data_IF_420149504381
#
_entry.id   IF_420149504381
#
_cell.length_a   1.000
_cell.length_b   1.000
_cell.length_c   1.000
_cell.angle_alpha   90.00
_cell.angle_beta   90.00
_cell.angle_gamma   90.00
#
_symmetry.space_group_name_H-M   'P 1'
#
loop_
_entity.id
_entity.type
_entity.pdbx_description
1 polymer ?
#
# COMPACT_ATOMS: atom_id res chain seq x y z
N UNK A 1 5.95 -6.57 -7.23
CA UNK A 1 6.43 -5.56 -7.13
C UNK A 1 7.42 -5.19 -5.89
N UNK A 2 8.94 -4.97 -6.67
CA UNK A 2 9.75 -4.47 -5.17
C UNK A 2 9.88 -3.63 -4.79
N UNK A 3 10.80 -3.56 -3.46
CA UNK A 3 11.45 -2.05 -3.07
C UNK A 3 11.74 -1.23 -4.22
N UNK A 4 12.30 -1.92 -5.38
CA UNK A 4 12.80 -0.85 -6.25
C UNK A 4 11.53 0.04 -6.65
N UNK A 5 10.08 -0.84 -7.16
CA UNK A 5 9.44 -0.01 -7.97
C UNK A 5 8.79 1.15 -7.09
N UNK A 6 8.47 0.97 -5.43
CA UNK A 6 8.33 2.12 -4.62
C UNK A 6 9.21 3.00 -4.31
N UNK A 7 10.34 2.68 -5.04
CA UNK A 7 11.47 3.76 -4.96
C UNK A 7 11.34 4.49 -6.00
N UNK A 8 11.11 4.01 -7.15
CA UNK A 8 11.04 4.69 -8.56
C UNK A 8 10.12 5.51 -8.60
N UNK A 9 8.67 5.15 -8.05
CA UNK A 9 7.34 6.02 -7.47
C UNK A 9 7.61 6.65 -6.99
N UNK A 10 8.18 6.79 -5.51
CA UNK A 10 8.78 7.71 -4.71
C UNK A 10 9.55 9.05 -5.39
N UNK A 11 10.46 8.53 -6.09
CA UNK A 11 11.28 9.64 -6.65
C UNK A 11 10.76 10.49 -8.13
N UNK A 12 9.56 9.50 -8.15
CA UNK A 12 9.05 10.74 -9.68
C UNK A 12 7.94 11.74 -8.81
N UNK A 13 7.10 11.29 -7.94
CA UNK A 13 6.98 11.83 -6.79
C UNK A 13 7.47 12.99 -6.19
N UNK A 14 8.40 12.80 -5.93
CA UNK A 14 9.37 13.99 -5.26
C UNK A 14 9.90 14.87 -6.47
N UNK A 15 10.23 14.09 -7.43
CA UNK A 15 11.21 14.78 -9.42
C UNK A 15 9.79 16.14 -8.96
N UNK A 16 8.60 15.52 -9.25
CA UNK A 16 7.25 16.37 -9.65
C UNK A 16 7.05 17.59 -7.89
N UNK A 17 7.06 17.36 -6.98
CA UNK A 17 7.15 18.14 -6.01
C UNK A 17 7.91 19.35 -6.02
N UNK A 18 9.50 18.85 -6.83
CA UNK A 18 10.64 20.00 -6.88
C UNK A 18 10.13 21.03 -8.17
N UNK A 19 9.31 20.25 -9.08
CA UNK A 19 9.02 21.36 -10.25
C UNK A 19 7.72 21.75 -9.61
N UNK A 20 6.83 21.57 -9.10
CA UNK A 20 5.86 22.73 -8.62
C UNK A 20 6.40 23.86 -7.86
N UNK A 21 6.90 23.21 -6.99
CA UNK A 21 7.35 24.16 -5.95
C UNK A 21 8.23 25.46 -6.74
N UNK A 22 8.77 25.53 -7.92
CA UNK A 22 9.29 26.28 -8.63
C UNK A 22 7.96 27.12 -9.31
N UNK A 23 6.91 26.39 -9.26
CA UNK A 23 6.15 27.42 -10.05
C UNK A 23 4.99 28.08 -9.39
N UNK A 24 4.62 28.07 -7.33
CA UNK A 24 4.12 28.89 -6.43
C UNK A 24 4.96 28.77 -5.44
N UNK A 25 4.43 30.06 -4.57
CA UNK A 25 4.93 30.51 -3.43
C UNK A 25 4.11 29.71 -2.02
N UNK A 26 3.05 28.75 -2.52
CA UNK A 26 2.41 28.39 -1.23
C UNK A 26 3.01 26.89 -1.32
N UNK A 27 4.65 26.61 -0.44
CA UNK A 27 5.11 25.77 0.15
C UNK A 27 4.54 24.80 0.99
N UNK A 28 3.67 25.57 1.91
CA UNK A 28 2.92 24.42 3.16
C UNK A 28 2.03 23.44 2.27
N UNK A 29 1.15 24.54 1.14
CA UNK A 29 0.17 23.15 0.60
C UNK A 29 0.52 22.23 -0.15
N UNK A 30 1.66 22.42 -0.58
CA UNK A 30 2.83 21.52 -1.35
C UNK A 30 2.79 20.80 -0.74
N UNK A 31 3.84 21.01 0.53
CA UNK A 31 4.30 20.16 1.74
C UNK A 31 3.40 19.17 1.73
N UNK A 32 1.87 19.10 2.36
CA UNK A 32 0.55 18.68 3.03
C UNK A 32 0.31 17.46 1.37
N UNK A 33 0.35 18.26 0.31
CA UNK A 33 -0.46 17.48 -0.56
C UNK A 33 0.31 16.33 -0.69
N UNK A 34 1.96 16.78 -1.49
CA UNK A 34 2.55 15.19 -1.72
C UNK A 34 3.00 14.58 -0.09
N UNK A 35 2.30 15.30 1.06
CA UNK A 35 3.12 13.94 2.24
C UNK A 35 1.52 12.98 1.78
N UNK A 36 0.45 13.62 1.85
CA UNK A 36 -0.61 12.67 1.36
C UNK A 36 -0.46 11.89 0.50
N UNK A 37 0.06 12.40 -1.12
CA UNK A 37 0.16 11.55 -1.64
C UNK A 37 1.56 10.47 -1.88
N UNK A 38 2.47 10.44 -0.94
CA UNK A 38 3.30 10.06 -0.74
C UNK A 38 2.94 8.69 0.48
N UNK A 39 2.13 9.37 1.24
CA UNK A 39 1.59 8.16 2.31
C UNK A 39 0.98 7.02 1.51
N UNK A 40 -0.26 7.83 0.78
CA UNK A 40 -1.13 6.78 -0.02
C UNK A 40 -0.33 5.69 -0.65
N UNK A 41 1.18 5.96 -1.67
CA UNK A 41 2.29 5.44 -2.30
C UNK A 41 2.53 4.51 -1.06
N UNK A 42 2.99 4.43 0.03
CA UNK A 42 3.75 3.84 1.04
C UNK A 42 2.34 2.59 0.93
N UNK A 43 0.98 3.43 1.88
CA UNK A 43 0.12 1.96 1.87
C UNK A 43 -0.33 1.26 0.63
N UNK A 44 -0.30 1.66 -0.76
CA UNK A 44 -0.79 0.92 -1.62
C UNK A 44 0.80 -0.16 -2.00
N UNK A 45 1.77 0.12 -1.78
CA UNK A 45 2.57 -0.60 -1.84
C UNK A 45 3.22 -1.56 -0.85
N UNK A 46 2.60 -1.19 0.69
CA UNK A 46 2.70 -2.19 1.71
C UNK A 46 1.47 -3.18 1.76
N UNK A 47 -0.01 -2.83 0.84
CA UNK A 47 -0.81 -3.72 1.23
C UNK A 47 -0.67 -4.56 -0.28
N UNK A 48 -0.17 -4.34 -1.55
CA UNK A 48 0.24 -5.19 -2.17
C UNK A 48 1.27 -6.45 -1.93
N UNK A 49 2.29 -6.04 -1.51
CA UNK A 49 3.63 -6.88 -0.70
C UNK A 49 2.86 -7.97 0.32
N UNK A 50 1.98 -7.74 1.26
CA UNK A 50 1.32 -8.35 2.22
C UNK A 50 0.32 -9.45 1.36
N UNK A 51 -0.27 -8.84 0.44
CA UNK A 51 -1.77 -9.69 -0.72
C UNK A 51 -0.67 -10.30 -1.64
N UNK A 52 0.69 -10.16 -2.21
CA UNK A 52 1.34 -11.22 -2.72
C UNK A 52 1.96 -12.28 -1.68
N UNK A 53 2.74 -11.98 -0.25
CA UNK A 53 2.95 -13.03 0.37
C UNK A 53 1.90 -14.01 0.95
N UNK A 54 0.84 -13.59 0.94
CA UNK A 54 -0.49 -14.19 1.63
C UNK A 54 -0.80 -15.27 0.63
N UNK A 55 -0.99 -14.77 -0.72
CA UNK A 55 -1.13 -15.41 -1.84
C UNK A 55 0.20 -16.31 -2.45
N UNK A 56 0.97 -16.34 -2.41
CA UNK A 56 2.31 -17.21 -2.16
C UNK A 56 2.20 -18.70 -1.36
N UNK A 57 1.91 -18.11 0.02
CA UNK A 57 1.18 -18.81 0.98
C UNK A 57 0.36 -19.87 0.93
N UNK A 58 -0.88 -19.39 0.72
CA UNK A 58 -1.95 -20.00 0.12
C UNK A 58 -1.36 -20.99 -1.02
N UNK A 59 -0.88 -20.81 -2.11
CA UNK A 59 -0.38 -21.44 -3.41
C UNK A 59 0.41 -22.65 -2.62
N UNK A 60 1.60 -22.43 -1.61
CA UNK A 60 2.56 -23.49 -1.27
C UNK A 60 1.36 -24.84 -0.59
N UNK A 61 0.44 -23.67 0.10
CA UNK A 61 -0.28 -24.77 0.74
C UNK A 61 -1.19 -25.63 0.14
N UNK A 62 -1.60 -25.23 -0.58
CA UNK A 62 -2.76 -26.12 -1.89
C UNK A 62 -1.35 -27.09 -2.72
N UNK A 63 -0.79 -26.31 -3.10
CA UNK A 63 0.77 -27.48 -3.23
C UNK A 63 0.81 -28.35 -3.05
N UNK A 64 0.80 -28.45 -1.43
CA UNK A 64 1.42 -29.39 -0.32
C UNK A 64 0.13 -29.96 0.47
N UNK A 65 -1.56 -29.81 -0.23
CA UNK A 65 -2.69 -30.51 -0.02
C UNK A 65 -3.30 -30.43 1.31
N UNK A 66 -2.46 -29.19 1.92
CA UNK A 66 -2.36 -28.92 3.51
C UNK A 66 -3.90 -29.10 3.80
N UNK A 67 -4.44 -29.27 5.25
CA UNK A 67 -5.44 -29.49 5.79
C UNK A 67 -6.47 -28.24 6.18
N UNK A 68 -7.95 -28.03 5.77
CA UNK A 68 -8.66 -27.50 5.89
C UNK A 68 -8.62 -26.59 6.97
N UNK A 69 -8.41 -26.89 8.36
CA UNK A 69 -8.10 -25.35 8.96
C UNK A 69 -7.03 -24.64 9.55
N UNK A 70 -6.03 -24.82 8.15
CA UNK A 70 -4.74 -24.10 7.95
C UNK A 70 -5.44 -23.68 6.63
N UNK A 71 -6.39 -23.47 5.80
CA UNK A 71 -6.58 -23.17 4.79
C UNK A 71 -7.23 -21.58 5.31
N UNK A 72 -8.08 -22.07 6.06
CA UNK A 72 -9.30 -21.32 6.80
C UNK A 72 -8.49 -20.36 7.58
N UNK A 73 -7.10 -20.52 8.36
CA UNK A 73 -6.28 -19.29 9.18
C UNK A 73 -5.87 -18.61 8.55
N UNK A 74 -5.36 -18.97 6.94
CA UNK A 74 -4.92 -18.01 6.11
C UNK A 74 -6.06 -17.17 5.48
N UNK A 75 -7.27 -17.73 5.23
CA UNK A 75 -8.33 -16.85 4.64
C UNK A 75 -8.78 -15.74 5.84
N UNK A 76 -8.52 -16.61 7.14
CA UNK A 76 -9.27 -15.42 7.78
C UNK A 76 -7.88 -14.11 8.34
N UNK A 77 -6.71 -14.63 7.77
CA UNK A 77 -5.66 -12.99 8.03
C UNK A 77 -6.10 -12.85 6.70
N UNK A 78 -6.14 -12.91 5.39
CA UNK A 78 -6.48 -12.36 4.27
C UNK A 78 -7.76 -11.09 4.51
N UNK A 79 -8.48 -11.53 5.23
CA UNK A 79 -9.97 -10.69 5.31
C UNK A 79 -9.72 -9.72 6.97
N UNK A 80 -8.90 -10.37 7.53
CA UNK A 80 -8.46 -8.99 8.74
C UNK A 80 -7.02 -8.23 8.16
N UNK A 81 -6.35 -8.64 7.04
CA UNK A 81 -5.86 -7.54 6.60
C UNK A 81 -6.46 -6.72 5.68
N UNK A 82 -7.31 -7.53 4.69
CA UNK A 82 -8.48 -6.79 4.00
C UNK A 82 -9.02 -5.50 4.87
N UNK A 83 -9.70 -5.91 6.00
CA UNK A 83 -10.57 -4.61 7.25
C UNK A 83 -9.78 -3.72 7.64
N UNK A 84 -8.28 -3.98 8.10
CA UNK A 84 -7.47 -3.55 8.56
C UNK A 84 -6.81 -2.38 7.43
N UNK A 85 -6.59 -2.70 6.09
CA UNK A 85 -6.59 -2.21 4.96
C UNK A 85 -7.76 -0.76 4.57
N UNK A 86 -8.72 -1.41 4.74
CA UNK A 86 -9.88 -0.53 4.62
C UNK A 86 -10.44 0.47 5.70
N UNK A 87 -10.21 0.33 6.94
CA UNK A 87 -10.45 1.25 8.00
C UNK A 87 -8.92 2.35 8.09
N UNK A 88 -8.03 1.88 7.71
CA UNK A 88 -6.65 3.13 7.12
C UNK A 88 -6.43 4.03 6.01
N UNK A 89 -6.71 3.53 5.33
CA UNK A 89 -7.06 3.70 3.87
C UNK A 89 -8.11 3.30 2.67
N UNK A 90 -9.36 3.16 3.17
CA UNK A 90 -10.24 2.96 2.59
C UNK A 90 -11.00 3.95 1.90
N UNK A 91 -12.42 4.31 1.33
CA UNK A 91 -12.76 5.23 0.71
C UNK A 91 -13.65 6.44 2.00
N UNK A 92 -13.63 6.26 3.10
CA UNK A 92 -14.24 6.91 3.92
C UNK A 92 -13.12 7.31 5.28
N UNK A 93 -12.20 7.96 4.78
CA UNK A 93 -11.54 9.37 6.11
C UNK A 93 -10.78 10.04 5.48
N UNK A 94 -10.79 10.46 3.83
CA UNK A 94 -10.01 11.82 3.81
C UNK A 94 -10.51 12.55 3.89
N UNK A 95 -11.54 12.92 4.91
CA UNK A 95 -12.40 14.10 5.27
C UNK A 95 -12.30 14.58 6.50
N UNK A 96 -11.18 14.50 7.46
CA UNK A 96 -11.01 15.73 8.69
C UNK A 96 -10.01 16.57 8.90
#
# INVERSE_FOLDING_TARGET
MGVDDFRIEARCLLERMLTDAQQTDERDMLIERYTDELTMLYGQHAHMLLTEVIEDARTRLDARLSPDPIRQTIATVQTTVQDLWNALWGPGDVRR
#
